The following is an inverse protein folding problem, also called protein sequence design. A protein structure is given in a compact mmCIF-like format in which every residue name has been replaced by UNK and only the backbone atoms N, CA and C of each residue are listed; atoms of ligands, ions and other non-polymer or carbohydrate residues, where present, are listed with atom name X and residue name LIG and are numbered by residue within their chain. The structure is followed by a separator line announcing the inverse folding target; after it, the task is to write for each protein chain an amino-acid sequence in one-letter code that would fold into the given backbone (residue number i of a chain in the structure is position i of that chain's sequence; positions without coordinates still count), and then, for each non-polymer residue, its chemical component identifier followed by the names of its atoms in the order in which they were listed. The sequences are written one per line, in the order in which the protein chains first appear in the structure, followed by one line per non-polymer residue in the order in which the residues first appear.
data_IF_813487691349
#
_entry.id   IF_813487691349
#
_cell.length_a   1.000
_cell.length_b   1.000
_cell.length_c   1.000
_cell.angle_alpha   90.00
_cell.angle_beta   90.00
_cell.angle_gamma   90.00
#
_symmetry.space_group_name_H-M   'P 1'
#
loop_
_entity.id
_entity.type
_entity.pdbx_description
1 polymer ?
#
# COMPACT_ATOMS: atom_id res chain seq x y z
N UNK A 1 -0.28 29.96 34.78
CA UNK A 1 0.12 29.90 33.32
C UNK A 1 0.29 28.52 32.79
N UNK A 2 -0.58 28.03 32.84
CA UNK A 2 -0.26 26.19 31.74
C UNK A 2 0.04 26.95 30.47
N UNK A 3 1.89 26.00 30.46
CA UNK A 3 1.90 25.73 28.88
C UNK A 3 1.20 25.34 28.01
N UNK A 4 0.03 25.50 27.13
CA UNK A 4 -0.27 25.07 26.14
C UNK A 4 0.99 24.54 24.99
N UNK A 5 1.01 23.37 25.15
CA UNK A 5 2.37 22.87 24.03
C UNK A 5 1.58 22.91 22.98
N UNK A 6 2.13 23.52 22.35
CA UNK A 6 1.29 23.78 20.77
C UNK A 6 2.10 22.48 20.28
N UNK A 7 1.27 21.29 19.50
CA UNK A 7 1.32 19.97 19.31
C UNK A 7 2.01 20.63 17.65
N UNK A 8 3.29 20.45 17.59
CA UNK A 8 3.83 20.59 16.36
C UNK A 8 3.11 19.79 15.33
N UNK A 9 2.85 20.41 14.21
CA UNK A 9 1.98 19.43 13.07
C UNK A 9 2.67 18.03 12.89
N UNK A 10 1.58 17.10 13.03
CA UNK A 10 2.64 15.97 12.35
C UNK A 10 2.87 15.37 11.13
N UNK A 11 4.03 15.16 11.42
CA UNK A 11 4.69 15.33 10.07
C UNK A 11 3.63 14.28 8.66
N UNK A 12 3.85 14.45 7.96
CA UNK A 12 2.91 13.50 7.26
C UNK A 12 3.30 12.51 6.77
N UNK A 13 5.04 11.99 7.30
CA UNK A 13 5.86 10.61 7.23
C UNK A 13 4.91 10.04 8.38
N UNK A 14 4.75 10.48 9.59
CA UNK A 14 3.86 10.15 10.83
C UNK A 14 2.69 9.56 10.82
N UNK A 15 1.63 10.58 10.21
CA UNK A 15 0.45 9.99 9.54
C UNK A 15 0.68 8.41 8.53
N UNK A 16 1.01 8.23 7.70
CA UNK A 16 1.60 7.57 6.80
C UNK A 16 1.72 6.13 7.72
N UNK A 17 2.66 6.21 8.88
CA UNK A 17 4.00 4.93 9.32
C UNK A 17 1.95 5.21 10.65
N UNK A 18 1.49 5.80 11.12
CA UNK A 18 0.24 5.32 12.16
C UNK A 18 -0.66 4.68 11.34
N UNK A 19 -0.62 4.83 9.99
CA UNK A 19 -2.07 4.42 9.51
C UNK A 19 -1.48 3.13 8.87
N UNK A 20 -0.32 2.79 8.23
CA UNK A 20 0.13 1.96 7.96
C UNK A 20 0.43 0.72 9.23
N UNK A 21 0.75 0.99 10.00
CA UNK A 21 0.38 0.54 11.63
C UNK A 21 -1.24 0.08 12.11
N UNK A 22 -1.88 0.80 11.73
CA UNK A 22 -2.97 0.48 11.65
C UNK A 22 -3.58 -0.81 10.87
N UNK A 23 -3.32 -0.87 9.97
CA UNK A 23 -3.62 -1.62 8.98
C UNK A 23 -3.05 -3.34 9.54
N UNK A 24 -1.64 -3.06 9.66
CA UNK A 24 -0.82 -4.43 10.31
C UNK A 24 -1.51 -4.93 11.58
N UNK A 25 -2.19 -3.89 12.54
CA UNK A 25 -3.24 -4.43 13.94
C UNK A 25 -4.54 -4.66 13.38
N UNK A 26 -4.83 -4.39 12.61
CA UNK A 26 -6.30 -4.56 11.50
C UNK A 26 -6.80 -5.54 10.36
N UNK A 27 -6.16 -6.60 10.38
CA UNK A 27 -6.34 -7.01 9.30
C UNK A 27 -7.87 -7.62 8.89
N UNK A 28 -8.65 -7.10 9.44
CA UNK A 28 -10.45 -7.25 9.02
C UNK A 28 -10.58 -6.56 8.38
N UNK A 29 -9.69 -5.39 7.98
CA UNK A 29 -10.43 -4.06 7.53
C UNK A 29 -10.24 -4.87 5.98
N UNK A 30 -9.15 -5.60 5.43
CA UNK A 30 -9.28 -6.24 3.65
C UNK A 30 -10.74 -7.26 3.88
N UNK A 31 -11.06 -7.77 5.00
CA UNK A 31 -11.97 -8.46 4.82
C UNK A 31 -13.72 -8.09 4.77
N UNK A 32 -13.29 -6.71 4.60
CA UNK A 32 -14.81 -5.93 5.06
C UNK A 32 -15.55 -5.90 3.83
N UNK A 33 -16.97 -6.20 3.69
CA UNK A 33 -17.64 -5.81 2.07
C UNK A 33 -17.41 -4.46 1.67
N UNK A 34 -17.89 -3.79 2.31
CA UNK A 34 -17.34 -2.17 1.90
C UNK A 34 -16.37 -1.86 0.64
N UNK A 35 -15.04 -2.61 1.10
CA UNK A 35 -13.77 -2.39 0.22
C UNK A 35 -13.75 -3.03 -0.92
N UNK A 36 -14.95 -3.64 -1.18
CA UNK A 36 -15.05 -4.09 -2.47
C UNK A 36 -15.81 -2.93 -3.54
N UNK A 37 -16.92 -2.08 -2.69
CA UNK A 37 -17.40 -1.03 -3.81
C UNK A 37 -16.29 -0.61 -4.06
N UNK A 38 -15.62 0.07 -2.73
CA UNK A 38 -14.21 1.53 -2.92
C UNK A 38 -14.07 1.39 -4.30
N UNK A 39 -13.43 0.13 -4.51
CA UNK A 39 -13.02 0.05 -6.28
C UNK A 39 -13.57 -0.86 -7.09
N UNK A 40 -14.68 -1.01 -7.21
CA UNK A 40 -15.52 -1.96 -8.25
C UNK A 40 -14.72 -2.52 -9.33
N UNK A 41 -13.57 -1.48 -10.52
CA UNK A 41 -13.08 -1.81 -11.22
C UNK A 41 -11.85 -2.50 -10.96
N UNK A 42 -10.84 -2.22 -10.23
CA UNK A 42 -10.38 -2.83 -9.51
C UNK A 42 -10.26 -3.98 -9.09
N UNK A 43 -11.60 -4.60 -8.00
CA UNK A 43 -12.02 -5.82 -7.90
C UNK A 43 -12.12 -6.58 -8.84
N UNK A 44 -13.41 -6.51 -9.65
CA UNK A 44 -13.51 -7.20 -10.99
C UNK A 44 -12.39 -7.54 -11.80
N UNK A 45 -11.57 -6.82 -11.67
CA UNK A 45 -10.26 -7.18 -12.69
C UNK A 45 -9.17 -8.12 -11.96
N UNK A 46 -9.18 -8.54 -11.02
CA UNK A 46 -7.98 -8.92 -9.89
C UNK A 46 -8.63 -9.77 -8.82
N UNK A 47 -9.60 -9.63 -8.32
CA UNK A 47 -10.52 -10.81 -7.92
C UNK A 47 -11.80 -11.65 -8.33
N UNK A 48 -12.95 -10.76 -8.84
CA UNK A 48 -13.28 -11.38 -9.34
C UNK A 48 -13.49 -12.08 -10.84
N UNK A 49 -12.68 -11.87 -11.69
CA UNK A 49 -12.12 -12.54 -12.54
C UNK A 49 -11.43 -14.26 -12.69
N UNK A 50 -10.66 -14.36 -11.16
CA UNK A 50 -10.90 -15.66 -10.57
C UNK A 50 -11.27 -16.36 -10.39
N UNK A 51 -12.65 -15.67 -9.68
CA UNK A 51 -14.21 -16.43 -9.19
C UNK A 51 -14.48 -16.90 -10.13
N UNK A 52 -14.67 -18.51 -9.80
CA UNK A 52 -15.53 -19.47 -10.93
C UNK A 52 -16.98 -18.97 -10.61
N UNK A 53 -17.44 -19.70 -11.66
CA UNK A 53 -19.14 -19.97 -12.11
C UNK A 53 -19.65 -20.19 -11.28
N UNK A 54 -19.37 -21.79 -10.41
CA UNK A 54 -19.63 -22.10 -9.38
C UNK A 54 -19.64 -21.26 -8.29
N UNK A 55 -18.48 -20.36 -7.49
CA UNK A 55 -18.77 -19.61 -6.36
C UNK A 55 -19.57 -18.42 -6.66
N UNK A 56 -19.35 -18.00 -7.77
CA UNK A 56 -20.32 -16.95 -8.33
C UNK A 56 -21.93 -17.46 -8.04
N UNK A 57 -22.37 -18.55 -8.91
CA UNK A 57 -23.94 -19.29 -8.31
C UNK A 57 -24.37 -19.70 -7.00
N UNK A 58 -23.06 -19.91 -5.88
CA UNK A 58 -23.13 -20.29 -4.55
C UNK A 58 -23.37 -18.62 -3.86
N UNK A 59 -22.68 -17.48 -4.08
CA UNK A 59 -22.71 -16.52 -3.88
C UNK A 59 -23.98 -15.98 -3.95
N UNK A 60 -24.53 -16.67 -5.34
CA UNK A 60 -26.13 -15.76 -5.66
C UNK A 60 -27.05 -16.40 -5.00
N UNK A 61 -27.04 -17.96 -4.82
CA UNK A 61 -27.80 -18.35 -3.93
C UNK A 61 -28.08 -18.38 -2.47
N UNK A 62 -26.63 -17.64 -1.92
CA UNK A 62 -27.16 -17.37 -0.33
C UNK A 62 -27.33 -16.01 -0.41
N UNK A 63 -27.14 -15.35 -1.12
CA UNK A 63 -27.90 -13.55 -1.40
C UNK A 63 -29.17 -13.86 -1.56
N UNK A 64 -29.63 -14.49 -2.30
CA UNK A 64 -31.10 -14.69 -3.17
C UNK A 64 -30.81 -13.54 -4.41
N UNK A 65 -32.09 -13.93 -5.02
CA UNK A 65 -32.12 -12.91 -6.22
C UNK A 65 -32.09 -11.51 -5.97
N UNK A 66 -33.13 -10.98 -5.08
CA UNK A 66 -32.94 -9.54 -4.40
C UNK A 66 -31.88 -9.11 -4.24
N UNK A 67 -30.68 -9.24 -3.57
CA UNK A 67 -29.69 -9.07 -3.01
C UNK A 67 -28.79 -9.44 -4.53
N UNK A 68 -28.74 -10.65 -5.12
CA UNK A 68 -27.79 -10.02 -6.44
C UNK A 68 -28.30 -9.23 -6.91
N UNK A 69 -29.53 -8.81 -7.41
CA UNK A 69 -29.57 -7.74 -8.06
C UNK A 69 -29.40 -6.23 -7.39
N UNK A 70 -29.46 -6.25 -6.05
CA UNK A 70 -29.21 -5.05 -5.40
C UNK A 70 -27.53 -4.74 -5.50
N UNK A 71 -26.80 -5.89 -5.37
CA UNK A 71 -25.68 -5.88 -5.87
C UNK A 71 -24.71 -5.40 -7.00
N UNK A 72 -25.74 -5.83 -8.07
CA UNK A 72 -24.67 -6.07 -9.18
C UNK A 72 -25.64 -4.32 -9.44
N UNK A 73 -26.53 -3.62 -9.09
CA UNK A 73 -26.75 -2.85 -9.13
C UNK A 73 -25.99 -1.11 -8.95
N UNK A 74 -25.54 -1.53 -7.42
CA UNK A 74 -24.65 -0.66 -6.46
C UNK A 74 -23.52 -0.61 -6.96
N UNK A 75 -22.69 -1.68 -8.13
CA UNK A 75 -21.82 -2.47 -8.61
C UNK A 75 -21.81 -1.13 -9.46
N UNK A 76 -22.85 -1.20 -10.54
CA UNK A 76 -23.02 -0.51 -11.70
C UNK A 76 -22.77 0.95 -11.52
N UNK A 77 -23.48 1.06 -10.47
CA UNK A 77 -23.32 2.87 -10.04
C UNK A 77 -21.78 3.54 -9.59
N UNK A 78 -21.20 2.62 -9.05
CA UNK A 78 -19.74 2.85 -8.59
C UNK A 78 -18.53 2.70 -9.58
N UNK A 79 -19.14 1.94 -10.46
CA UNK A 79 -18.53 1.25 -11.47
C UNK A 79 -18.60 2.85 -12.54
N UNK A 80 -19.50 3.13 -12.85
CA UNK A 80 -19.94 4.51 -13.91
C UNK A 80 -19.11 5.40 -12.88
N UNK A 81 -19.03 5.97 -11.48
CA UNK A 81 -18.29 6.95 -11.09
C UNK A 81 -17.09 6.81 -10.86
N UNK A 82 -16.48 5.60 -10.97
CA UNK A 82 -14.80 5.39 -10.83
C UNK A 82 -14.57 6.24 -12.18
N UNK A 83 -15.55 5.39 -13.16
CA UNK A 83 -15.12 6.23 -14.54
C UNK A 83 -15.43 7.87 -14.75
N UNK A 84 -16.04 8.52 -13.93
CA UNK A 84 -16.14 9.75 -14.15
C UNK A 84 -15.36 10.55 -13.52
N UNK A 85 -15.07 10.20 -12.05
CA UNK A 85 -13.71 10.31 -11.20
C UNK A 85 -12.42 9.39 -11.48
N UNK A 86 -11.61 9.44 -12.07
CA UNK A 86 -10.74 8.17 -11.95
C UNK A 86 -9.73 8.78 -11.02
N UNK A 87 -9.00 8.08 -10.29
CA UNK A 87 -8.42 8.46 -8.85
C UNK A 87 -6.57 9.09 -9.71
N UNK A 88 -6.14 10.45 -9.93
CA UNK A 88 -4.88 9.92 -10.60
C UNK A 88 -3.61 9.01 -10.16
N UNK A 89 -3.99 8.74 -8.39
CA UNK A 89 -3.15 8.24 -7.90
C UNK A 89 -2.82 6.46 -7.96
N UNK A 90 -4.05 5.87 -8.70
CA UNK A 90 -4.51 4.63 -9.62
C UNK A 90 -3.18 3.78 -10.24
N UNK A 91 -2.84 3.06 -10.17
CA UNK A 91 -1.91 2.42 -10.20
C UNK A 91 -2.19 1.84 -11.80
N UNK A 92 -3.91 1.44 -11.94
CA UNK A 92 -4.77 0.74 -13.15
C UNK A 92 -5.21 2.15 -13.68
N UNK A 93 -5.46 2.58 -14.78
CA UNK A 93 -5.82 3.50 -15.50
C UNK A 93 -7.62 2.68 -16.30
N UNK A 94 -8.58 3.64 -16.68
CA UNK A 94 -9.85 2.71 -16.82
C UNK A 94 -9.96 3.67 -18.25
N UNK A 95 -10.15 2.75 -19.39
CA UNK A 95 -10.25 3.77 -20.38
C UNK A 95 -11.44 3.19 -21.37
N UNK A 96 -12.70 4.17 -21.54
CA UNK A 96 -14.00 3.65 -22.50
C UNK A 96 -13.54 3.59 -23.50
N UNK A 97 -13.34 2.55 -24.26
CA UNK A 97 -13.30 2.44 -25.39
C UNK A 97 -14.68 2.96 -26.69
N UNK A 98 -14.72 3.70 -27.82
CA UNK A 98 -15.37 3.78 -28.53
C UNK A 98 -16.69 3.12 -28.21
N UNK A 99 -16.46 2.10 -28.59
CA UNK A 99 -18.24 1.41 -27.93
C UNK A 99 -18.76 0.88 -26.78
N UNK A 100 -17.41 1.70 -25.62
CA UNK A 100 -18.14 1.91 -24.26
C UNK A 100 -17.80 0.48 -23.43
N UNK A 101 -16.96 -0.71 -24.00
CA UNK A 101 -15.82 -1.59 -24.04
C UNK A 101 -14.50 -0.92 -22.82
N UNK A 102 -14.54 -1.61 -21.89
CA UNK A 102 -13.28 -1.06 -20.63
C UNK A 102 -12.32 -1.60 -21.31
N UNK A 103 -11.21 -1.08 -22.04
CA UNK A 103 -9.98 -1.62 -22.37
C UNK A 103 -9.00 -1.66 -21.05
N UNK A 104 -8.51 -2.64 -20.70
CA UNK A 104 -7.13 -2.58 -20.45
C UNK A 104 -6.24 -2.84 -21.12
N UNK A 105 -5.58 -1.37 -20.77
CA UNK A 105 -4.43 -1.30 -21.85
C UNK A 105 -2.68 -2.33 -21.73
N UNK A 106 -2.93 -2.89 -20.46
CA UNK A 106 -1.33 -3.88 -20.35
C UNK A 106 -2.14 -5.32 -19.94
N UNK A 107 -0.98 -6.00 -20.74
CA UNK A 107 -0.85 -7.26 -20.55
C UNK A 107 -0.09 -7.55 -19.34
N UNK A 108 0.56 -6.96 -18.67
CA UNK A 108 2.04 -7.08 -17.52
C UNK A 108 0.74 -6.88 -16.58
N UNK A 109 0.06 -6.15 -16.60
CA UNK A 109 -1.00 -5.49 -15.20
C UNK A 109 -2.19 -6.91 -15.07
N UNK A 110 -2.41 -7.89 -15.68
CA UNK A 110 -2.86 -9.01 -15.42
C UNK A 110 -2.29 -10.22 -14.75
N UNK A 111 -2.82 -10.12 -13.19
CA UNK A 111 -2.87 -11.33 -12.24
C UNK A 111 -2.58 -12.64 -13.30
N UNK A 112 -0.98 -13.73 -12.92
CA UNK A 112 -1.30 -14.59 -13.57
C UNK A 112 -2.73 -15.92 -12.28
N UNK A 113 -2.65 -15.97 -11.26
CA UNK A 113 -3.57 -16.36 -10.19
C UNK A 113 -3.81 -15.46 -9.39
N UNK A 114 -4.90 -16.34 -8.37
CA UNK A 114 -6.09 -15.58 -7.94
C UNK A 114 -5.04 -15.30 -6.46
N UNK A 115 -3.49 -15.78 -6.08
CA UNK A 115 -3.06 -15.24 -4.93
C UNK A 115 -1.98 -14.03 -5.25
N UNK A 116 -2.00 -14.06 -6.67
CA UNK A 116 -1.41 -12.66 -7.32
C UNK A 116 -2.83 -11.56 -7.25
N UNK A 117 -3.96 -11.76 -7.87
CA UNK A 117 -4.57 -10.70 -7.92
C UNK A 117 -5.19 -10.31 -6.34
N UNK A 118 -5.24 -11.34 -5.57
CA UNK A 118 -5.54 -10.65 -3.87
C UNK A 118 -4.72 -9.82 -3.71
N UNK A 119 -3.20 -10.11 -3.54
CA UNK A 119 -2.38 -9.43 -2.98
C UNK A 119 -2.05 -8.38 -3.97
N UNK A 120 -2.16 -8.24 -5.24
CA UNK A 120 -2.22 -6.73 -6.11
C UNK A 120 -3.57 -5.80 -5.43
N UNK A 121 -4.38 -6.61 -5.26
CA UNK A 121 -5.73 -5.75 -4.52
C UNK A 121 -4.97 -5.32 -3.19
N UNK A 122 -4.97 -6.22 -1.95
CA UNK A 122 -4.85 -5.77 -0.91
C UNK A 122 -3.46 -4.88 -0.80
N UNK A 123 -2.50 -4.71 -1.71
CA UNK A 123 -1.34 -3.73 -1.73
C UNK A 123 -1.93 -2.41 -2.06
N UNK A 124 -2.85 -2.77 -3.48
CA UNK A 124 -3.32 -1.10 -3.78
C UNK A 124 -4.83 -0.47 -2.74
N UNK A 125 -5.56 -1.21 -2.14
CA UNK A 125 -6.12 -0.56 -0.87
C UNK A 125 -5.53 -0.22 0.43
N UNK A 126 -4.09 -1.13 0.38
CA UNK A 126 -3.38 -0.30 1.70
C UNK A 126 -2.92 0.99 1.23
N UNK A 127 -1.77 0.99 0.30
CA UNK A 127 -1.73 2.29 -0.62
C UNK A 127 -2.84 3.26 -0.83
N UNK A 128 -3.68 3.07 -0.66
CA UNK A 128 -4.83 4.21 -0.84
C UNK A 128 -5.41 4.57 0.63
N UNK A 129 -5.27 3.82 1.24
CA UNK A 129 -5.78 3.65 2.33
C UNK A 129 -4.70 4.85 3.27
N UNK A 130 -3.12 4.09 3.36
CA UNK A 130 -2.34 5.42 4.05
C UNK A 130 -2.59 6.38 3.49
N UNK A 131 -2.42 6.69 1.95
CA UNK A 131 -2.88 8.41 1.35
C UNK A 131 -4.08 9.06 2.06
N UNK A 132 -4.58 7.99 2.52
CA UNK A 132 -6.30 8.59 3.22
C UNK A 132 -7.26 8.72 1.60
N UNK A 133 -7.37 8.04 1.28
CA UNK A 133 -8.28 7.54 -0.20
C UNK A 133 -9.57 7.13 0.53
N UNK A 134 -9.68 6.47 1.41
CA UNK A 134 -10.67 5.57 1.74
C UNK A 134 -11.56 6.74 2.70
N UNK A 135 -12.73 7.20 2.22
CA UNK A 135 -13.62 8.63 2.25
C UNK A 135 -14.76 8.20 3.56
N UNK A 136 -15.10 6.75 3.61
CA UNK A 136 -15.83 5.87 4.36
C UNK A 136 -15.04 5.67 6.19
N UNK A 137 -14.04 5.78 5.73
CA UNK A 137 -12.97 5.67 7.00
C UNK A 137 -12.38 6.92 7.91
N UNK A 138 -12.76 7.33 9.57
CA UNK A 138 -12.69 8.08 10.01
C UNK A 138 -11.11 8.16 10.50
N UNK A 139 -10.37 8.90 9.61
CA UNK A 139 -8.89 8.92 9.77
C UNK A 139 -8.38 9.27 11.22
N UNK A 140 -9.26 10.44 11.33
CA UNK A 140 -9.33 11.20 12.86
C UNK A 140 -8.41 10.18 14.17
N UNK A 141 -9.44 9.31 13.86
CA UNK A 141 -8.77 8.11 15.18
C UNK A 141 -7.52 7.43 15.52
N UNK A 142 -6.99 7.29 13.86
CA UNK A 142 -5.84 7.09 13.76
C UNK A 142 -5.12 7.85 13.58
N UNK A 143 -4.61 9.14 13.19
CA UNK A 143 -4.51 10.02 12.58
C UNK A 143 -3.71 10.75 14.04
N UNK A 144 -4.22 10.99 14.85
CA UNK A 144 -4.12 11.62 16.23
C UNK A 144 -3.50 10.75 17.07
N UNK A 145 -3.92 9.37 17.04
CA UNK A 145 -3.70 8.48 18.53
C UNK A 145 -2.15 8.23 18.27
N UNK A 146 -1.34 8.47 19.19
CA UNK A 146 0.40 8.38 19.95
C UNK A 146 -0.19 6.48 19.97
N UNK A 147 -0.88 6.11 20.05
CA UNK A 147 -0.53 4.56 20.53
C UNK A 147 -0.08 3.75 18.84
N UNK A 148 -0.44 4.08 17.61
CA UNK A 148 0.25 3.85 16.58
C UNK A 148 1.19 4.57 15.95
N UNK A 149 2.27 5.15 17.00
CA UNK A 149 3.71 5.42 16.63
C UNK A 149 4.50 4.16 16.95
N UNK A 150 5.62 3.68 16.08
CA UNK A 150 6.31 2.80 16.42
C UNK A 150 7.62 3.34 17.15
N UNK A 151 7.64 3.27 18.55
CA UNK A 151 8.94 3.39 19.63
C UNK A 151 10.08 2.64 18.25
N UNK A 152 9.81 1.13 18.02
CA UNK A 152 11.16 0.50 17.48
C UNK A 152 11.08 1.29 16.00
N UNK A 153 10.34 1.80 15.15
CA UNK A 153 10.05 2.44 14.35
C UNK A 153 11.12 3.53 14.41
N UNK A 154 10.73 4.30 15.44
CA UNK A 154 11.53 5.64 15.68
C UNK A 154 12.76 5.59 16.09
N UNK A 155 13.17 4.48 17.28
CA UNK A 155 14.59 4.17 17.21
C UNK A 155 15.42 3.69 15.71
N UNK A 156 14.99 2.89 14.83
CA UNK A 156 15.46 2.67 13.65
C UNK A 156 15.35 3.50 12.97
N UNK A 157 14.79 4.88 12.56
CA UNK A 157 15.32 6.10 12.33
C UNK A 157 15.77 7.09 12.23
N UNK A 158 16.24 7.14 14.07
CA UNK A 158 17.27 7.96 14.78
C UNK A 158 18.30 6.90 14.65
N UNK A 159 18.39 5.64 14.16
CA UNK A 159 19.68 4.51 14.30
C UNK A 159 20.35 5.00 12.94
N UNK A 160 19.30 4.93 11.61
CA UNK A 160 19.65 5.60 10.25
C UNK A 160 20.13 6.66 9.93
N UNK A 161 19.79 7.62 10.91
CA UNK A 161 19.97 8.99 10.63
C UNK A 161 21.40 9.29 11.35
N UNK A 162 21.70 8.04 12.22
CA UNK A 162 22.96 8.42 13.32
C UNK A 162 24.14 7.89 12.28
N UNK A 163 23.83 6.85 10.91
CA UNK A 163 24.68 5.99 10.83
C UNK A 163 25.14 6.89 9.28
N UNK A 164 23.88 7.65 8.67
CA UNK A 164 23.75 8.52 7.72
C UNK A 164 24.98 9.54 8.16
N UNK A 165 24.66 10.44 9.27
CA UNK A 165 25.76 11.51 9.48
C UNK A 165 27.07 10.33 9.82
N UNK A 166 27.46 9.29 10.45
CA UNK A 166 28.16 9.17 10.58
C UNK A 166 29.51 8.91 9.09
N UNK A 167 30.14 9.58 9.03
CA UNK A 167 31.09 9.15 7.89
C UNK A 167 32.36 8.02 8.48
N UNK A 168 31.95 7.36 7.07
CA UNK A 168 32.59 5.65 7.37
C UNK A 168 34.15 5.82 7.53
N UNK A 169 34.76 5.72 8.77
CA UNK A 169 36.17 5.62 8.69
C UNK A 169 36.96 4.23 8.86
N UNK A 170 37.02 3.46 8.04
CA UNK A 170 38.16 2.45 7.75
C UNK A 170 39.61 3.06 8.52
N UNK A 171 38.88 1.75 9.98
CA UNK A 171 40.55 2.03 10.54
C UNK A 171 41.41 0.72 9.80
N UNK A 172 42.72 0.87 9.13
CA UNK A 172 43.96 -0.58 9.27
C UNK A 172 44.36 -0.16 10.41
N UNK A 173 45.20 -1.91 10.22
CA UNK A 173 46.21 -2.51 11.49
C UNK A 173 46.41 -1.44 12.15
N UNK A 174 47.05 -0.28 11.91
CA UNK A 174 48.11 0.29 12.19
C UNK A 174 47.35 1.84 12.83
N UNK A 175 45.76 2.12 13.11
CA UNK A 175 45.17 2.54 13.87
C UNK A 175 45.38 4.03 13.18
N UNK A 176 45.68 4.53 12.19
CA UNK A 176 45.53 5.25 11.65
C UNK A 176 44.26 5.73 11.07
N UNK A 177 43.66 7.03 11.34
CA UNK A 177 42.63 7.55 10.46
C UNK A 177 43.01 7.94 9.02
N UNK A 178 42.57 7.05 7.89
CA UNK A 178 42.30 7.73 6.78
C UNK A 178 41.19 8.69 6.08
N UNK A 179 41.72 9.88 5.75
CA UNK A 179 40.93 10.33 5.04
C UNK A 179 40.65 10.75 3.31
N UNK A 180 40.10 10.14 2.32
CA UNK A 180 39.78 10.07 0.73
C UNK A 180 41.17 9.95 0.22
N UNK A 181 42.04 9.73 -0.18
CA UNK A 181 42.75 9.65 -1.33
C UNK A 181 44.21 8.67 -1.31
N UNK A 182 43.70 7.57 -1.47
CA UNK A 182 45.30 6.77 -1.78
C UNK A 182 45.15 5.60 -2.92
N UNK A 183 44.65 5.70 -3.81
CA UNK A 183 44.60 3.90 -4.58
C UNK A 183 45.17 2.93 -3.81
N UNK A 184 44.42 2.02 -3.50
CA UNK A 184 44.60 0.82 -3.06
C UNK A 184 44.91 -0.15 -4.05
N UNK A 185 46.29 -0.48 -4.53
CA UNK A 185 46.91 -1.36 -5.18
C UNK A 185 46.32 -2.79 -4.97
N UNK A 186 45.70 -3.68 -5.39
CA UNK A 186 45.45 -5.14 -4.89
C UNK A 186 46.70 -5.51 -5.15
N UNK A 187 47.82 -5.95 -4.46
CA UNK A 187 48.63 -7.04 -5.10
C UNK A 187 48.16 -8.56 -4.19
N UNK A 188 47.44 -8.85 -4.65
CA UNK A 188 46.67 -10.47 -4.07
C UNK A 188 47.65 -11.37 -4.26
N UNK A 189 48.25 -11.16 -3.00
CA UNK A 189 49.45 -12.79 -3.23
C UNK A 189 48.66 -14.06 -3.10
N UNK A 190 48.56 -14.85 -3.68
CA UNK A 190 47.85 -15.92 -3.77
C UNK A 190 48.91 -17.06 -3.65
N UNK A 191 49.17 -17.53 -2.14
CA UNK A 191 50.21 -18.27 -2.19
C UNK A 191 49.51 -19.76 -2.29
N UNK A 192 50.30 -20.54 -2.86
CA UNK A 192 50.24 -21.26 -3.27
C UNK A 192 50.63 -21.96 -1.95
N UNK A 193 50.02 -23.49 -1.64
CA UNK A 193 50.41 -24.40 -0.60
C UNK A 193 50.21 -25.86 -0.98
#
# INVERSE_FOLDING_TARGET
MTGEAASSPVSRTRIKNRRKRYLDLHPEYFTSANLELADPLLYDRLIRRFQTPAEREAEGRQKGYSGTLEADLLRSEAKLNALAHPDPNQTFSYRRGPDGEILAEEKDEVPKDKEEGYAKWKWEMEMRFVRGGDADFEYEKVDESEEYDDRGVEEQEAEEKWFDEEESNFVNEEGLRRSKSRELQGETGIQDF
#
